data_IF_871295080058
#
_entry.id   IF_871295080058
#
_cell.length_a   1.000
_cell.length_b   1.000
_cell.length_c   1.000
_cell.angle_alpha   90.00
_cell.angle_beta   90.00
_cell.angle_gamma   90.00
#
_symmetry.space_group_name_H-M   'P 1'
#
loop_
_entity.id
_entity.type
_entity.pdbx_description
1 polymer ?
#
# COMPACT_ATOMS: atom_id res chain seq x y z
N UNK A 1 -13.55 45.41 -4.53
CA UNK A 1 -14.66 44.85 -5.06
C UNK A 1 -13.47 43.84 -6.03
N UNK A 2 -13.51 42.31 -5.88
CA UNK A 2 -12.29 41.48 -6.41
C UNK A 2 -13.39 41.24 -7.67
N UNK A 3 -12.96 41.76 -8.60
CA UNK A 3 -14.63 41.39 -10.25
C UNK A 3 -14.02 39.86 -10.26
N UNK A 4 -15.54 38.97 -11.41
CA UNK A 4 -14.97 38.01 -11.36
C UNK A 4 -13.61 37.72 -12.63
N UNK A 5 -14.49 38.95 -13.49
CA UNK A 5 -12.77 39.11 -14.55
C UNK A 5 -11.52 39.07 -13.99
N UNK A 6 -11.28 40.02 -12.83
CA UNK A 6 -10.04 40.12 -12.24
C UNK A 6 -9.35 38.59 -11.72
N UNK A 7 -10.50 38.18 -11.31
CA UNK A 7 -10.11 36.92 -10.75
C UNK A 7 -9.73 35.27 -12.01
N UNK A 8 -10.55 35.41 -13.28
CA UNK A 8 -10.41 34.71 -14.47
C UNK A 8 -8.41 35.41 -15.05
N UNK A 9 -8.55 36.87 -15.17
CA UNK A 9 -7.39 37.27 -15.55
C UNK A 9 -6.10 36.88 -14.64
N UNK A 10 -6.06 36.85 -13.50
CA UNK A 10 -4.89 36.24 -12.13
C UNK A 10 -5.11 34.59 -12.48
N UNK A 11 -6.32 33.78 -13.00
CA UNK A 11 -5.80 32.28 -13.48
C UNK A 11 -5.00 32.42 -14.66
N UNK A 12 -5.34 32.93 -15.74
CA UNK A 12 -4.85 32.94 -17.17
C UNK A 12 -3.28 33.45 -17.49
N UNK A 13 -2.94 34.40 -16.26
CA UNK A 13 -1.24 34.70 -16.01
C UNK A 13 -0.94 33.95 -15.49
N UNK A 14 -1.24 33.19 -14.52
CA UNK A 14 -0.45 32.17 -14.17
C UNK A 14 -0.25 30.53 -14.72
N UNK A 15 -1.33 30.37 -15.60
CA UNK A 15 -1.56 29.38 -16.21
C UNK A 15 -0.49 29.72 -17.86
N UNK A 16 0.31 30.81 -18.05
CA UNK A 16 0.45 31.05 -19.36
C UNK A 16 2.21 30.57 -18.93
N UNK A 17 2.79 30.62 -17.86
CA UNK A 17 4.06 30.41 -17.55
C UNK A 17 4.45 28.59 -17.01
N UNK A 18 3.04 27.65 -17.49
CA UNK A 18 3.04 26.21 -16.87
C UNK A 18 3.40 25.60 -18.40
N UNK A 19 2.92 26.14 -19.48
CA UNK A 19 3.03 25.73 -20.75
C UNK A 19 3.96 26.46 -21.98
N UNK A 20 4.69 26.58 -21.68
CA UNK A 20 5.95 27.47 -22.44
C UNK A 20 7.45 27.41 -22.71
N UNK A 21 7.94 27.31 -21.53
CA UNK A 21 9.19 26.35 -21.55
C UNK A 21 9.56 25.56 -20.65
N UNK A 22 9.26 23.49 -21.40
CA UNK A 22 10.34 23.14 -21.01
C UNK A 22 10.20 22.52 -19.55
N UNK A 23 9.50 23.01 -18.14
CA UNK A 23 9.73 22.76 -17.28
C UNK A 23 8.31 22.33 -16.51
N UNK A 24 8.33 21.36 -15.96
CA UNK A 24 7.65 19.93 -15.29
C UNK A 24 6.55 20.77 -14.81
N UNK A 25 5.43 19.86 -14.55
CA UNK A 25 3.88 20.76 -13.74
C UNK A 25 4.06 20.43 -12.47
N UNK A 26 5.37 20.75 -11.63
CA UNK A 26 5.45 20.07 -10.12
C UNK A 26 6.01 20.57 -9.44
N UNK A 27 5.17 22.11 -9.10
CA UNK A 27 5.59 22.57 -7.57
C UNK A 27 5.29 21.95 -6.52
N UNK A 28 4.57 21.14 -6.96
CA UNK A 28 3.86 19.76 -5.63
C UNK A 28 4.33 18.86 -4.84
N UNK A 29 5.66 18.64 -6.05
CA UNK A 29 6.62 17.59 -5.58
C UNK A 29 7.01 17.97 -4.76
N UNK A 30 7.94 19.11 -4.64
CA UNK A 30 8.85 20.01 -4.05
C UNK A 30 8.16 20.15 -2.09
N UNK A 31 8.01 19.42 -1.18
CA UNK A 31 8.29 19.44 -0.05
C UNK A 31 9.90 20.28 0.24
N UNK A 32 10.26 20.63 1.30
CA UNK A 32 11.22 21.02 1.56
C UNK A 32 11.36 20.40 2.41
N UNK A 33 11.76 18.89 2.88
CA UNK A 33 12.34 18.00 3.74
C UNK A 33 13.05 17.42 3.04
N UNK A 34 14.60 17.92 3.54
CA UNK A 34 15.85 17.00 3.87
C UNK A 34 16.67 16.87 3.16
N UNK A 35 17.07 18.28 3.08
CA UNK A 35 18.94 18.42 3.28
C UNK A 35 19.80 17.64 3.78
N UNK A 36 19.66 16.08 3.69
CA UNK A 36 20.45 15.29 4.66
C UNK A 36 19.91 13.91 4.33
N UNK A 37 20.72 13.47 3.70
CA UNK A 37 21.15 11.73 3.23
C UNK A 37 19.86 11.11 3.43
N UNK A 38 18.79 11.58 2.40
CA UNK A 38 17.60 10.68 2.57
C UNK A 38 17.49 9.31 2.25
N UNK A 39 17.47 8.55 2.78
CA UNK A 39 17.13 6.78 2.38
C UNK A 39 16.00 6.90 1.53
N UNK A 40 15.49 6.38 0.02
CA UNK A 40 14.73 5.94 -0.37
C UNK A 40 13.16 5.76 0.62
N UNK A 41 12.15 6.44 0.37
CA UNK A 41 10.85 5.96 1.50
C UNK A 41 10.78 4.60 1.38
N UNK A 42 10.33 4.09 2.41
CA UNK A 42 10.02 2.44 2.31
C UNK A 42 8.47 2.52 2.00
N UNK A 43 8.31 1.55 0.93
CA UNK A 43 7.23 1.08 0.77
C UNK A 43 6.76 -0.35 0.95
N UNK A 44 5.56 -0.52 0.83
CA UNK A 44 4.42 -1.75 1.17
C UNK A 44 4.19 -2.18 0.51
N UNK A 45 3.83 -2.95 -0.23
CA UNK A 45 3.10 -3.74 -1.68
C UNK A 45 2.07 -4.78 -0.80
N UNK A 46 0.91 -4.55 -1.03
CA UNK A 46 -0.29 -5.85 -0.47
C UNK A 46 -0.52 -6.25 -1.59
N UNK A 47 -0.29 -7.95 -2.11
CA UNK A 47 -0.46 -8.79 -3.10
C UNK A 47 -1.52 -9.66 -2.37
N UNK A 48 -3.21 -8.99 -3.31
CA UNK A 48 -4.41 -9.75 -2.81
C UNK A 48 -4.59 -10.88 -3.81
N UNK A 49 -4.44 -11.77 -3.21
CA UNK A 49 -4.97 -13.09 -4.22
C UNK A 49 -6.68 -13.84 -4.02
N UNK A 50 -7.46 -13.66 -4.70
CA UNK A 50 -8.54 -14.07 -5.12
C UNK A 50 -8.26 -15.94 -4.75
N UNK A 51 -9.47 -16.28 -4.14
CA UNK A 51 -9.66 -17.94 -3.98
C UNK A 51 -8.61 -18.03 -2.50
N UNK A 52 -7.85 -17.35 -2.06
CA UNK A 52 -7.42 -18.40 -0.88
C UNK A 52 -6.12 -18.45 -1.27
N UNK A 53 -5.45 -19.01 -0.27
CA UNK A 53 -3.59 -18.92 -0.45
C UNK A 53 -3.28 -20.24 0.42
N UNK A 54 -3.26 -21.46 -0.20
CA UNK A 54 -2.58 -22.66 0.82
C UNK A 54 -1.46 -22.29 1.27
N UNK A 55 -0.98 -22.51 2.58
CA UNK A 55 0.25 -21.89 3.48
C UNK A 55 1.48 -22.88 2.70
N UNK A 56 1.20 -23.94 2.92
CA UNK A 56 2.25 -25.15 1.57
C UNK A 56 2.90 -24.72 0.66
N UNK A 57 2.30 -23.64 -0.01
CA UNK A 57 2.97 -22.83 -1.48
C UNK A 57 4.47 -22.10 -0.86
N UNK A 58 4.28 -21.36 0.54
CA UNK A 58 5.48 -20.66 1.30
C UNK A 58 6.03 -21.42 2.04
N UNK A 59 5.29 -22.34 3.41
CA UNK A 59 6.15 -22.80 4.20
C UNK A 59 7.19 -24.12 3.66
N UNK A 60 8.22 -23.89 3.80
CA UNK A 60 9.56 -25.07 2.96
C UNK A 60 8.97 -26.41 4.28
N UNK A 61 9.40 -26.64 3.24
CA UNK A 61 9.08 -28.53 3.45
C UNK A 61 9.97 -28.92 4.76
N UNK A 62 9.19 -29.65 6.01
CA UNK A 62 9.71 -29.77 6.92
C UNK A 62 10.18 -28.62 8.34
N UNK A 63 9.71 -27.96 8.31
CA UNK A 63 9.66 -26.34 9.09
C UNK A 63 8.08 -26.48 9.77
N UNK A 64 8.20 -26.47 11.34
CA UNK A 64 7.14 -26.20 12.04
C UNK A 64 7.80 -25.30 12.58
N UNK A 65 7.00 -24.23 12.99
CA UNK A 65 7.29 -23.29 14.23
C UNK A 65 8.17 -21.84 13.25
N UNK A 66 8.82 -21.67 14.82
CA UNK A 66 9.58 -20.29 14.30
C UNK A 66 11.06 -20.64 14.17
N UNK A 67 11.89 -20.66 12.74
CA UNK A 67 13.26 -20.80 12.26
C UNK A 67 13.76 -20.05 11.41
N UNK A 68 15.08 -19.99 11.09
CA UNK A 68 15.59 -19.54 9.99
C UNK A 68 15.56 -20.27 8.73
N UNK A 69 15.14 -19.26 7.85
CA UNK A 69 15.05 -19.86 6.74
C UNK A 69 16.45 -19.73 5.58
N UNK A 70 17.66 -19.39 6.57
CA UNK A 70 18.62 -19.84 5.87
C UNK A 70 19.08 -21.68 5.60
N UNK A 71 18.92 -22.02 6.57
CA UNK A 71 19.17 -23.81 5.78
C UNK A 71 18.17 -24.34 5.41
N UNK A 72 16.63 -24.12 4.59
CA UNK A 72 15.62 -24.04 3.95
C UNK A 72 15.39 -23.52 2.57
N UNK A 73 15.41 -24.56 1.93
CA UNK A 73 14.60 -24.13 0.33
C UNK A 73 13.86 -23.66 0.13
N UNK A 74 13.02 -22.64 -0.61
CA UNK A 74 11.92 -22.14 -1.15
C UNK A 74 11.25 -22.97 -1.82
N UNK A 75 9.87 -23.30 -1.39
CA UNK A 75 8.94 -24.15 -2.23
C UNK A 75 9.10 -23.31 -3.68
N UNK A 76 8.76 -24.41 -4.58
CA UNK A 76 8.76 -23.85 -5.63
C UNK A 76 8.04 -22.70 -6.26
N UNK A 77 6.73 -22.20 -5.82
CA UNK A 77 6.07 -20.66 -5.97
C UNK A 77 6.55 -19.83 -5.58
N UNK A 78 7.21 -19.82 -4.58
CA UNK A 78 8.39 -18.67 -4.19
C UNK A 78 9.35 -18.90 -4.33
N UNK A 79 10.05 -19.97 -5.22
CA UNK A 79 11.74 -19.89 -5.01
C UNK A 79 12.48 -18.86 -6.02
N UNK A 80 11.83 -18.02 -6.67
CA UNK A 80 12.38 -17.18 -7.14
C UNK A 80 13.01 -15.86 -5.95
N UNK A 81 12.11 -15.91 -4.93
CA UNK A 81 13.16 -15.26 -4.03
C UNK A 81 14.09 -15.48 -2.80
N UNK A 82 14.83 -16.86 -3.98
CA UNK A 82 16.14 -17.61 -3.08
C UNK A 82 17.13 -16.57 -2.96
N UNK A 83 17.37 -15.74 -4.12
CA UNK A 83 18.34 -14.90 -3.57
C UNK A 83 18.20 -13.57 -2.64
N UNK A 84 16.92 -13.44 -1.98
CA UNK A 84 16.78 -12.51 -1.10
C UNK A 84 16.31 -12.89 -0.20
N UNK A 85 16.45 -14.42 0.33
CA UNK A 85 16.13 -15.02 1.54
C UNK A 85 16.89 -14.59 3.03
N UNK A 86 18.22 -14.21 3.13
CA UNK A 86 18.19 -13.49 4.21
C UNK A 86 17.72 -11.93 4.49
N UNK A 87 16.69 -11.63 3.74
CA UNK A 87 15.57 -10.28 4.03
C UNK A 87 14.47 -10.64 3.80
N UNK A 88 14.02 -12.04 3.86
CA UNK A 88 13.06 -12.58 3.90
C UNK A 88 12.42 -13.36 5.41
N UNK A 89 11.07 -12.87 5.62
CA UNK A 89 10.05 -13.71 6.91
C UNK A 89 9.22 -13.74 6.47
N UNK A 90 8.80 -15.27 6.54
CA UNK A 90 7.17 -15.88 6.56
C UNK A 90 6.95 -15.75 7.83
N UNK A 91 5.51 -14.94 7.75
CA UNK A 91 4.76 -15.31 8.92
C UNK A 91 3.74 -16.00 8.42
N UNK A 92 3.16 -17.04 9.36
CA UNK A 92 2.30 -18.04 9.02
C UNK A 92 0.68 -17.99 10.14
N UNK A 93 -0.22 -18.11 9.69
CA UNK A 93 -0.58 -18.63 10.80
C UNK A 93 -2.06 -17.29 10.71
N UNK A 94 -1.52 -15.88 9.81
CA UNK A 94 -2.63 -14.98 9.53
C UNK A 94 -3.80 -15.70 8.79
N UNK A 95 -4.78 -16.93 8.93
CA UNK A 95 -5.01 -16.83 8.09
C UNK A 95 -6.57 -16.27 8.08
N UNK A 96 -7.09 -15.69 6.98
CA UNK A 96 -8.21 -14.78 6.45
C UNK A 96 -9.34 -15.60 6.90
N UNK A 97 -10.03 -16.43 7.87
CA UNK A 97 -11.42 -17.10 7.98
C UNK A 97 -12.28 -16.01 7.81
N UNK A 98 -12.23 -15.15 8.70
CA UNK A 98 -12.89 -13.98 8.61
C UNK A 98 -13.73 -13.40 7.70
N UNK A 99 -13.11 -13.78 6.32
CA UNK A 99 -13.36 -14.27 4.82
C UNK A 99 -14.68 -14.82 4.08
N UNK A 100 -14.54 -15.92 5.03
CA UNK A 100 -15.22 -16.62 4.63
C UNK A 100 -16.53 -16.54 5.01
N UNK A 101 -17.72 -17.68 4.00
CA UNK A 101 -17.74 -17.75 3.00
C UNK A 101 -17.99 -17.50 1.84
N UNK A 102 -17.87 -16.00 1.63
CA UNK A 102 -18.23 -15.72 0.02
C UNK A 102 -16.13 -15.69 -0.24
N UNK A 103 -16.80 -15.00 -1.64
CA UNK A 103 -15.34 -14.97 -2.82
C UNK A 103 -14.94 -13.79 -2.40
N UNK A 104 -15.07 -12.67 -1.40
CA UNK A 104 -15.06 -11.68 -1.44
C UNK A 104 -14.52 -10.86 0.04
N UNK A 105 -14.09 -9.86 0.57
CA UNK A 105 -14.24 -9.16 1.70
C UNK A 105 -13.97 -7.84 1.84
N UNK A 106 -14.02 -7.68 0.44
CA UNK A 106 -13.79 -5.95 0.17
C UNK A 106 -12.67 -5.08 0.63
N UNK A 107 -13.10 -4.12 1.44
CA UNK A 107 -12.24 -3.39 2.55
C UNK A 107 -11.82 -4.00 3.29
N UNK A 108 -12.65 -5.11 3.82
CA UNK A 108 -12.02 -6.39 5.16
C UNK A 108 -11.24 -7.65 5.14
N UNK A 109 -10.81 -7.48 3.66
CA UNK A 109 -9.79 -8.25 3.32
C UNK A 109 -8.48 -7.82 3.95
N UNK A 110 -8.03 -6.23 4.21
CA UNK A 110 -7.34 -5.34 4.68
C UNK A 110 -7.23 -5.20 5.89
N UNK A 111 -8.93 -4.89 6.65
CA UNK A 111 -9.29 -4.66 7.86
C UNK A 111 -9.25 -5.77 9.21
N UNK A 112 -9.18 -7.50 8.12
CA UNK A 112 -9.13 -8.22 9.35
C UNK A 112 -10.55 -8.84 9.77
N UNK A 113 -11.96 -8.19 9.01
CA UNK A 113 -13.15 -8.64 9.66
C UNK A 113 -14.02 -8.84 8.32
N UNK A 114 -15.38 -9.41 8.80
CA UNK A 114 -15.80 -9.63 7.70
C UNK A 114 -16.74 -8.74 6.70
N UNK A 115 -15.98 -8.30 5.57
CA UNK A 115 -17.16 -7.39 4.36
C UNK A 115 -18.14 -7.75 4.09
N UNK A 116 -18.84 -7.35 3.02
CA UNK A 116 -19.70 -7.33 2.05
C UNK A 116 -20.28 -6.52 1.36
N UNK A 117 -21.30 -6.52 0.10
CA UNK A 117 -22.04 -5.26 -0.22
C UNK A 117 -22.45 -5.03 0.81
N UNK A 118 -22.79 -3.54 0.87
CA UNK A 118 -23.39 -2.22 1.84
C UNK A 118 -23.18 -2.84 3.42
N UNK A 119 -22.21 -3.82 3.74
CA UNK A 119 -21.60 -3.44 5.14
C UNK A 119 -20.70 -2.45 5.50
N UNK A 120 -21.10 -1.52 6.51
CA UNK A 120 -19.87 -0.77 6.83
C UNK A 120 -18.33 -1.33 7.20
N UNK A 121 -17.50 -0.60 7.18
CA UNK A 121 -16.18 -0.60 7.88
C UNK A 121 -16.46 -0.91 9.30
N UNK A 122 -15.31 -1.87 10.09
CA UNK A 122 -15.52 -1.94 11.55
C UNK A 122 -14.59 -1.52 12.47
N UNK A 123 -13.60 -1.02 11.45
CA UNK A 123 -12.29 -0.71 11.77
C UNK A 123 -11.19 -0.54 11.02
N UNK A 124 -9.90 0.06 11.16
CA UNK A 124 -9.11 0.19 10.33
C UNK A 124 -8.37 -0.55 9.78
N UNK A 125 -8.11 -0.49 8.60
CA UNK A 125 -7.19 -1.74 7.81
C UNK A 125 -5.70 -1.40 8.17
N UNK A 126 -4.77 -2.70 7.29
CA UNK A 126 -3.45 -2.56 8.46
C UNK A 126 -2.89 -1.28 7.62
N UNK A 127 -2.89 -1.41 5.73
CA UNK A 127 -2.35 -0.40 5.08
C UNK A 127 -2.20 1.04 5.77
N UNK A 128 -3.84 1.52 6.09
CA UNK A 128 -3.85 2.87 7.16
C UNK A 128 -3.25 3.41 8.41
N UNK A 129 -3.19 1.36 9.55
CA UNK A 129 -2.14 1.66 10.65
C UNK A 129 -1.16 1.81 10.14
N UNK A 130 -0.35 1.07 8.92
CA UNK A 130 0.54 0.98 8.76
C UNK A 130 1.31 2.54 7.87
N UNK A 131 0.35 3.10 7.80
CA UNK A 131 0.67 4.78 7.13
C UNK A 131 1.31 5.34 8.20
N UNK A 132 0.54 5.33 9.29
CA UNK A 132 0.70 6.28 10.72
C UNK A 132 2.33 6.12 11.21
N UNK A 133 2.36 5.08 11.02
CA UNK A 133 4.41 4.94 11.48
C UNK A 133 5.62 4.70 10.17
N UNK A 134 4.53 5.33 8.94
CA UNK A 134 5.84 5.39 8.08
C UNK A 134 5.73 7.44 7.61
N UNK A 135 7.15 7.31 7.36
CA UNK A 135 6.68 9.03 6.42
C UNK A 135 5.28 9.31 5.59
N UNK A 136 5.40 10.38 6.04
CA UNK A 136 4.07 10.90 5.08
C UNK A 136 4.50 10.99 3.88
N UNK A 137 3.56 10.52 2.59
CA UNK A 137 3.33 10.96 1.22
C UNK A 137 3.16 12.27 0.63
N UNK A 138 3.33 12.62 -0.12
CA UNK A 138 2.43 13.49 -0.78
C UNK A 138 1.44 13.47 -0.91
N UNK A 139 0.71 12.64 -0.80
CA UNK A 139 -1.01 12.30 -1.10
C UNK A 139 -1.06 11.68 0.45
N UNK A 140 -1.21 12.45 1.47
CA UNK A 140 -2.19 11.27 3.01
C UNK A 140 -3.16 10.29 2.30
N UNK A 141 -2.61 9.02 3.27
CA UNK A 141 -3.75 8.49 3.04
C UNK A 141 -5.78 9.15 3.49
N UNK A 142 -6.15 8.87 2.61
CA UNK A 142 -7.15 9.68 2.19
C UNK A 142 -8.43 8.92 3.39
N UNK A 143 -8.38 7.85 3.76
CA UNK A 143 -9.49 6.83 4.74
C UNK A 143 -10.86 7.09 3.91
N UNK A 144 -10.78 7.32 2.84
CA UNK A 144 -12.45 7.18 2.62
C UNK A 144 -12.44 5.06 1.60
N UNK A 145 -13.92 5.00 2.82
CA UNK A 145 -14.15 3.91 2.24
C UNK A 145 -15.11 3.78 1.07
N UNK A 146 -14.91 3.52 -0.16
CA UNK A 146 -15.83 3.05 -1.17
C UNK A 146 -16.83 2.31 -0.99
N UNK A 147 -17.99 1.96 -1.12
CA UNK A 147 -19.04 1.00 -1.25
C UNK A 147 -18.81 0.51 -2.73
N UNK A 148 -18.97 -0.55 -2.89
CA UNK A 148 -18.39 -1.17 -4.87
C UNK A 148 -20.11 -0.75 -5.65
#
# INVERSE_FOLDING_TARGET
>A
MLTRRTILQGIAAGAGTALGLGGSPLPLLASPSLTGVSKLPKRIIFFLQNQGFDPKTCIPTGVSGNCSLARHTLPEPIQPLEPYKERLHIINGLHGQHTSPSHSAFFGALGGYRGGDGVAPRGSTIDYELSKTLPETLLPHLCIGMDS
#
